data_IF_675764358649
#
_entry.id   IF_675764358649
#
_cell.length_a   1.000
_cell.length_b   1.000
_cell.length_c   1.000
_cell.angle_alpha   90.00
_cell.angle_beta   90.00
_cell.angle_gamma   90.00
#
_symmetry.space_group_name_H-M   'P 1'
#
loop_
_entity.id
_entity.type
_entity.pdbx_description
1 polymer ?
#
# COMPACT_ATOMS: atom_id res chain seq x y z
N UNK A 1 -58.91 74.86 -25.46
CA UNK A 1 -59.77 73.50 -26.51
C UNK A 1 -59.36 72.55 -25.57
N UNK A 2 -60.33 71.66 -25.17
CA UNK A 2 -61.05 70.31 -24.70
C UNK A 2 -59.61 69.35 -24.60
N UNK A 3 -59.56 68.70 -23.73
CA UNK A 3 -60.47 68.01 -22.80
C UNK A 3 -59.68 67.10 -21.75
N UNK A 4 -60.67 67.18 -20.43
CA UNK A 4 -60.91 66.07 -19.34
C UNK A 4 -60.38 64.58 -19.48
N UNK A 5 -59.73 63.96 -18.60
CA UNK A 5 -60.07 62.66 -17.81
C UNK A 5 -59.27 62.09 -16.82
N UNK A 6 -59.82 62.19 -16.05
CA UNK A 6 -58.81 61.27 -14.79
C UNK A 6 -58.72 59.47 -15.11
N UNK A 7 -57.56 59.13 -14.21
CA UNK A 7 -58.19 57.71 -13.68
C UNK A 7 -57.00 57.36 -12.99
N UNK A 8 -56.96 57.47 -11.58
CA UNK A 8 -56.87 56.01 -10.82
C UNK A 8 -55.05 55.28 -11.27
N UNK A 9 -54.39 55.72 -10.16
CA UNK A 9 -53.41 54.79 -9.73
C UNK A 9 -53.69 53.93 -8.66
N UNK A 10 -53.81 52.75 -9.12
CA UNK A 10 -54.19 51.52 -8.87
C UNK A 10 -52.58 51.04 -8.73
N UNK A 11 -52.12 51.16 -7.40
CA UNK A 11 -51.08 50.43 -6.78
C UNK A 11 -51.16 48.95 -6.12
N UNK A 12 -50.88 47.90 -7.21
CA UNK A 12 -50.97 46.30 -7.27
C UNK A 12 -49.73 45.87 -6.29
N UNK A 13 -49.88 45.53 -4.81
CA UNK A 13 -49.19 45.26 -4.55
C UNK A 13 -48.56 43.86 -4.54
N UNK A 14 -46.66 43.93 -5.82
CA UNK A 14 -46.65 42.71 -5.81
C UNK A 14 -45.62 42.22 -4.53
N UNK A 15 -45.90 40.75 -4.05
CA UNK A 15 -45.71 40.06 -3.16
C UNK A 15 -44.33 40.04 -3.02
N UNK A 16 -43.26 40.74 -2.14
CA UNK A 16 -41.59 40.50 -2.46
C UNK A 16 -41.73 39.25 -1.66
N UNK A 17 -41.39 38.04 -2.15
CA UNK A 17 -41.22 36.70 -1.39
C UNK A 17 -39.56 36.72 -1.95
N UNK A 18 -38.67 36.36 -0.72
CA UNK A 18 -37.63 36.23 -0.25
C UNK A 18 -37.09 35.32 -1.47
N UNK A 19 -36.42 35.14 -2.59
CA UNK A 19 -35.41 34.27 -3.36
C UNK A 19 -34.74 33.64 -2.58
N UNK A 20 -35.04 32.59 -1.42
CA UNK A 20 -33.46 31.93 -1.18
C UNK A 20 -33.48 31.05 -2.04
N UNK A 21 -31.95 31.92 -2.54
CA UNK A 21 -31.35 30.75 -3.04
C UNK A 21 -30.77 29.57 -2.60
N UNK A 22 -31.24 28.43 -2.63
CA UNK A 22 -30.96 27.27 -2.25
C UNK A 22 -29.35 26.93 -2.69
N UNK A 23 -27.92 27.40 -2.27
CA UNK A 23 -27.23 27.62 -2.83
C UNK A 23 -26.83 25.55 -2.77
N UNK A 24 -27.14 25.06 -4.04
CA UNK A 24 -26.62 23.60 -4.15
C UNK A 24 -25.34 23.37 -3.79
N UNK A 25 -25.21 22.79 -2.69
CA UNK A 25 -23.75 22.17 -2.27
C UNK A 25 -23.38 21.84 -3.32
N UNK A 26 -22.02 21.70 -3.58
CA UNK A 26 -20.92 21.39 -4.41
C UNK A 26 -20.63 19.62 -4.36
N UNK A 27 -21.53 18.77 -5.89
CA UNK A 27 -21.54 17.37 -5.16
C UNK A 27 -20.30 16.61 -4.72
N UNK A 28 -20.50 16.24 -3.57
CA UNK A 28 -19.71 15.39 -3.02
C UNK A 28 -18.62 14.71 -3.80
N UNK A 29 -17.30 14.59 -3.68
CA UNK A 29 -16.52 13.29 -4.22
C UNK A 29 -17.24 12.06 -4.34
N UNK A 30 -18.17 11.71 -5.88
CA UNK A 30 -18.63 10.96 -5.92
C UNK A 30 -17.93 9.72 -5.54
N UNK A 31 -19.09 8.51 -4.60
CA UNK A 31 -18.52 7.01 -4.23
C UNK A 31 -18.48 6.56 -5.53
N UNK A 32 -17.69 5.92 -6.02
CA UNK A 32 -17.16 4.62 -7.26
C UNK A 32 -18.64 3.78 -6.68
N UNK A 33 -19.56 3.43 -7.57
CA UNK A 33 -20.54 2.88 -8.22
C UNK A 33 -19.89 1.47 -7.57
N UNK A 34 -20.79 0.72 -6.26
CA UNK A 34 -20.27 -0.56 -5.64
C UNK A 34 -20.12 -1.51 -6.96
N UNK A 35 -20.81 -1.71 -7.78
CA UNK A 35 -20.40 -2.38 -9.40
C UNK A 35 -19.48 -2.06 -10.13
N UNK A 36 -18.91 -0.91 -9.77
CA UNK A 36 -17.91 -0.58 -10.67
C UNK A 36 -16.11 -0.63 -9.37
N UNK A 37 -16.33 -0.87 -8.20
CA UNK A 37 -15.45 -1.70 -7.79
C UNK A 37 -15.29 -3.28 -7.81
N UNK A 38 -15.89 -4.15 -8.20
CA UNK A 38 -15.58 -5.07 -8.83
C UNK A 38 -15.19 -5.15 -10.46
N UNK A 39 -15.23 -4.35 -10.86
CA UNK A 39 -14.67 -4.31 -12.48
C UNK A 39 -13.10 -4.12 -12.78
N UNK A 40 -12.94 -5.56 -13.45
CA UNK A 40 -11.61 -5.38 -13.41
C UNK A 40 -10.69 -4.68 -14.12
N UNK A 41 -10.96 -3.60 -15.02
CA UNK A 41 -10.47 -2.57 -15.38
C UNK A 41 -10.36 -1.15 -14.41
N UNK A 42 -11.41 -1.10 -14.02
CA UNK A 42 -11.39 0.37 -12.89
C UNK A 42 -10.59 -0.23 -11.63
N UNK A 43 -10.39 -1.36 -11.26
CA UNK A 43 -9.30 -1.72 -10.78
C UNK A 43 -7.94 -1.64 -10.52
N UNK A 44 -7.92 -2.18 -12.06
CA UNK A 44 -6.45 -1.98 -12.67
C UNK A 44 -5.96 -0.39 -12.78
N UNK A 45 -6.57 0.53 -13.06
CA UNK A 45 -6.52 1.79 -13.42
C UNK A 45 -6.30 2.30 -12.10
N UNK A 46 -6.79 1.89 -10.67
CA UNK A 46 -6.85 2.14 -9.48
C UNK A 46 -5.97 1.47 -8.50
N UNK A 47 -4.49 1.11 -9.72
CA UNK A 47 -3.38 0.62 -9.52
C UNK A 47 -3.89 -1.01 -8.27
N UNK A 48 -4.75 -1.72 -8.61
CA UNK A 48 -5.53 -3.21 -7.75
C UNK A 48 -5.06 -4.00 -8.82
N UNK A 49 -3.85 -5.11 -8.73
CA UNK A 49 -3.69 -5.99 -9.45
C UNK A 49 -2.96 -7.09 -8.33
N UNK A 50 -2.28 -8.12 -9.41
CA UNK A 50 -2.02 -9.05 -8.54
C UNK A 50 0.04 -8.66 -8.10
N UNK A 51 0.26 -7.42 -8.67
CA UNK A 51 1.76 -7.02 -7.82
C UNK A 51 0.90 -6.27 -6.81
N UNK A 52 -0.23 -5.32 -6.57
CA UNK A 52 0.04 -4.71 -5.46
C UNK A 52 -1.34 -5.13 -4.81
N UNK A 53 -1.74 -6.34 -4.52
CA UNK A 53 -2.51 -6.80 -3.62
C UNK A 53 -2.36 -8.57 -4.11
N UNK A 54 -1.04 -8.97 -3.96
CA UNK A 54 -0.64 -10.57 -4.32
C UNK A 54 -1.62 -11.33 -2.92
N UNK A 55 -1.58 -12.52 -3.80
CA UNK A 55 -2.26 -13.23 -2.75
C UNK A 55 -2.10 -13.71 -1.29
N UNK A 56 -2.61 -13.26 -0.29
CA UNK A 56 -2.37 -13.58 1.32
C UNK A 56 -2.28 -14.96 1.48
N UNK A 57 -2.59 -15.68 0.72
CA UNK A 57 -1.96 -17.27 1.32
C UNK A 57 -0.80 -17.71 0.60
N UNK A 58 -0.69 -17.20 -0.61
CA UNK A 58 0.62 -17.02 -1.05
C UNK A 58 1.95 -17.10 -0.68
N UNK A 59 1.25 -16.00 -0.08
CA UNK A 59 2.37 -14.86 0.55
C UNK A 59 2.58 -15.59 2.14
N UNK A 60 1.85 -16.45 2.95
CA UNK A 60 2.37 -17.09 3.58
C UNK A 60 3.20 -18.32 3.59
N UNK A 61 2.53 -19.33 2.25
CA UNK A 61 3.51 -20.30 1.61
C UNK A 61 4.97 -19.92 1.77
N UNK A 62 5.09 -18.54 0.95
CA UNK A 62 6.52 -18.05 0.79
C UNK A 62 7.13 -18.04 1.96
N UNK A 63 6.96 -17.11 2.93
CA UNK A 63 7.68 -16.89 4.23
C UNK A 63 7.54 -18.17 4.58
N UNK A 64 7.02 -19.49 4.35
CA UNK A 64 7.28 -20.53 4.84
C UNK A 64 8.54 -21.17 4.77
N UNK A 65 8.41 -21.15 3.60
CA UNK A 65 9.86 -21.97 2.85
C UNK A 65 11.10 -21.23 3.02
N UNK A 66 11.01 -19.23 3.44
CA UNK A 66 11.78 -18.99 3.94
C UNK A 66 12.56 -19.25 5.53
N UNK A 67 11.59 -19.81 6.36
CA UNK A 67 11.79 -20.11 7.42
C UNK A 67 12.99 -20.55 8.16
N UNK A 68 13.94 -20.20 8.85
CA UNK A 68 13.15 -19.43 10.02
C UNK A 68 13.34 -17.85 9.64
N UNK A 69 12.99 -17.05 9.67
CA UNK A 69 12.85 -15.71 9.52
C UNK A 69 13.52 -14.88 10.75
N UNK A 70 14.61 -14.07 9.75
CA UNK A 70 15.80 -13.24 10.47
C UNK A 70 15.30 -12.35 11.23
N UNK A 71 14.12 -12.27 12.04
CA UNK A 71 13.16 -11.03 12.72
C UNK A 71 14.33 -9.81 13.41
N UNK A 72 14.62 -10.39 13.90
CA UNK A 72 15.79 -9.95 15.23
C UNK A 72 16.94 -9.05 13.83
N UNK A 73 17.26 -9.75 13.31
CA UNK A 73 18.65 -9.08 12.72
C UNK A 73 18.20 -8.11 11.38
N UNK A 74 16.83 -8.25 11.43
CA UNK A 74 16.18 -7.12 10.34
C UNK A 74 15.24 -6.41 11.05
N UNK A 75 15.64 -5.91 11.96
CA UNK A 75 14.30 -5.22 13.29
C UNK A 75 14.58 -3.72 12.81
N UNK A 76 13.66 -3.16 13.18
CA UNK A 76 13.55 -1.56 12.20
C UNK A 76 12.70 -0.89 13.90
N UNK A 77 13.96 0.42 14.12
CA UNK A 77 13.47 1.73 15.06
C UNK A 77 11.94 1.89 13.89
N UNK A 78 10.98 2.05 14.40
CA UNK A 78 9.86 2.88 13.99
C UNK A 78 10.37 4.73 14.34
N UNK A 79 10.02 5.62 13.46
CA UNK A 79 10.54 6.88 13.38
C UNK A 79 9.54 7.58 14.22
N UNK A 80 10.34 8.14 14.90
CA UNK A 80 8.82 9.29 15.87
C UNK A 80 8.22 9.65 15.95
N UNK A 81 7.80 10.22 14.77
CA UNK A 81 6.41 10.80 13.90
C UNK A 81 6.87 10.30 12.72
N UNK A 82 5.34 10.20 12.44
CA UNK A 82 4.84 9.91 10.92
C UNK A 82 4.88 11.08 10.13
N UNK A 83 5.41 10.60 8.70
CA UNK A 83 5.33 11.79 7.72
C UNK A 83 4.26 12.39 7.35
N UNK A 84 4.76 13.72 7.06
CA UNK A 84 3.80 14.86 6.62
C UNK A 84 3.54 14.76 5.16
N UNK A 85 4.37 14.14 4.29
CA UNK A 85 4.03 13.29 3.22
C UNK A 85 3.59 12.01 2.48
N UNK A 86 2.64 11.99 1.64
CA UNK A 86 1.50 11.08 1.68
C UNK A 86 1.90 9.70 1.26
N UNK A 87 3.27 10.50 0.08
CA UNK A 87 4.26 8.94 -0.71
C UNK A 87 4.83 8.44 0.72
N UNK A 88 5.79 8.99 1.20
CA UNK A 88 6.36 8.70 2.32
C UNK A 88 5.57 7.68 2.95
N UNK A 89 4.53 8.39 3.69
CA UNK A 89 3.98 7.69 4.64
C UNK A 89 3.32 6.11 4.24
N UNK A 90 3.02 6.71 2.81
CA UNK A 90 2.89 5.19 1.82
C UNK A 90 3.57 4.08 1.68
N UNK A 91 4.86 4.51 1.40
CA UNK A 91 6.14 3.65 2.05
C UNK A 91 5.96 2.90 2.92
N UNK A 92 6.20 3.50 4.12
CA UNK A 92 6.19 3.05 5.39
C UNK A 92 5.26 2.47 5.91
N UNK A 93 3.73 3.03 5.40
CA UNK A 93 3.05 1.80 5.95
C UNK A 93 2.70 0.19 4.68
N UNK A 94 3.53 0.29 3.55
CA UNK A 94 4.05 -1.13 3.16
C UNK A 94 5.07 -1.48 3.80
N UNK A 95 6.09 -0.97 4.62
CA UNK A 95 7.13 -1.69 5.08
C UNK A 95 5.71 -2.74 6.74
N UNK A 96 5.45 -1.76 7.24
CA UNK A 96 4.12 -1.73 8.23
C UNK A 96 3.76 -3.41 8.03
N UNK A 97 3.16 -3.55 6.77
CA UNK A 97 1.97 -4.32 6.58
C UNK A 97 2.79 -5.51 6.51
N UNK A 98 4.06 -5.59 5.69
CA UNK A 98 5.09 -6.60 5.63
C UNK A 98 5.57 -7.32 6.79
N UNK A 99 6.20 -6.36 7.97
CA UNK A 99 6.09 -6.68 9.15
C UNK A 99 5.22 -7.19 9.78
N UNK A 100 3.94 -6.92 9.85
CA UNK A 100 2.82 -7.71 10.12
C UNK A 100 2.85 -8.95 9.71
N UNK A 101 2.75 -9.46 8.77
CA UNK A 101 2.94 -10.91 7.63
C UNK A 101 4.52 -11.68 8.54
N UNK A 102 5.79 -10.86 8.87
CA UNK A 102 6.87 -11.31 9.17
C UNK A 102 6.82 -11.85 10.68
N UNK A 103 6.16 -10.97 11.60
CA UNK A 103 5.77 -11.56 12.81
C UNK A 103 4.84 -12.39 12.99
N UNK A 104 3.58 -12.66 12.52
CA UNK A 104 2.54 -13.70 12.24
C UNK A 104 3.01 -15.07 12.39
N UNK A 105 3.97 -15.38 10.86
CA UNK A 105 4.97 -16.41 10.40
C UNK A 105 5.92 -16.85 11.40
N UNK A 106 6.79 -16.00 11.88
CA UNK A 106 7.51 -15.97 13.11
C UNK A 106 7.33 -16.41 14.44
N UNK A 107 5.75 -16.19 14.47
CA UNK A 107 4.98 -16.71 15.48
C UNK A 107 5.53 -15.70 17.20
N UNK A 108 6.30 -14.81 16.54
CA UNK A 108 5.83 -13.57 17.62
C UNK A 108 5.23 -12.61 17.88
N UNK A 109 4.11 -13.38 18.67
CA UNK A 109 2.27 -12.51 18.69
C UNK A 109 2.52 -11.72 19.91
N UNK A 110 3.73 -11.38 21.03
CA UNK A 110 3.49 -10.28 21.71
C UNK A 110 3.65 -9.01 20.63
N UNK A 111 4.45 -9.09 19.51
CA UNK A 111 4.48 -8.03 18.74
C UNK A 111 3.20 -7.36 17.83
N UNK A 112 2.35 -8.23 17.56
CA UNK A 112 1.04 -8.24 16.70
C UNK A 112 0.37 -6.40 17.49
N UNK A 113 0.70 -6.23 18.69
CA UNK A 113 -0.26 -5.41 19.28
C UNK A 113 0.07 -4.12 19.27
N UNK A 114 1.57 -4.09 19.45
CA UNK A 114 2.17 -2.93 18.55
C UNK A 114 1.86 -2.44 17.03
N UNK A 115 2.24 -3.48 16.56
CA UNK A 115 1.87 -3.17 15.03
C UNK A 115 0.10 -2.99 14.35
N UNK A 116 -0.12 -3.56 15.27
CA UNK A 116 -1.99 -3.30 14.91
C UNK A 116 -2.27 -2.04 15.12
N UNK A 117 -1.60 -1.29 16.19
CA UNK A 117 -1.65 0.13 16.25
C UNK A 117 -1.23 1.09 15.51
N UNK A 118 0.38 0.57 15.02
CA UNK A 118 0.74 1.24 14.05
C UNK A 118 -0.08 1.41 12.95
N UNK A 119 -0.38 0.37 12.24
CA UNK A 119 -1.34 0.11 10.90
C UNK A 119 -2.49 1.40 10.71
N UNK A 120 -3.10 0.82 12.19
CA UNK A 120 -4.60 2.34 12.90
C UNK A 120 -4.35 3.48 12.67
N UNK A 121 -2.57 3.99 13.15
CA UNK A 121 -2.19 5.22 13.11
C UNK A 121 -2.12 5.24 11.81
N UNK A 122 -1.67 4.71 10.56
CA UNK A 122 -0.93 5.26 9.21
C UNK A 122 -1.66 5.29 8.34
N UNK A 123 -3.58 3.86 9.01
CA UNK A 123 -3.94 3.83 7.96
C UNK A 123 -5.08 5.14 8.32
N UNK A 124 -5.54 5.73 9.09
CA UNK A 124 -6.07 6.91 9.56
C UNK A 124 -5.51 7.91 8.70
N UNK A 125 -4.34 7.97 8.63
CA UNK A 125 -3.14 9.57 7.85
C UNK A 125 -3.37 9.23 6.45
N UNK A 126 -3.47 8.10 5.96
CA UNK A 126 -4.16 8.21 4.52
C UNK A 126 -5.39 8.22 4.16
N UNK A 127 -6.65 7.95 5.15
CA UNK A 127 -7.60 8.09 5.07
C UNK A 127 -8.24 6.97 4.78
N UNK A 128 -7.93 5.79 5.36
CA UNK A 128 -8.48 4.59 4.88
C UNK A 128 -8.54 4.16 7.01
N UNK A 129 -9.33 5.12 7.23
CA UNK A 129 -9.36 4.58 9.01
C UNK A 129 -10.29 3.61 9.36
N UNK A 130 -11.73 3.71 8.75
CA UNK A 130 -12.31 3.02 9.48
C UNK A 130 -12.69 1.40 9.47
N UNK A 131 -12.16 0.84 8.10
CA UNK A 131 -12.02 -0.67 7.48
C UNK A 131 -10.87 -1.59 8.09
N UNK A 132 -10.06 -0.40 8.20
CA UNK A 132 -8.50 -1.03 8.41
C UNK A 132 -8.36 -1.22 10.14
N UNK A 133 -9.17 -0.59 11.04
CA UNK A 133 -9.37 -0.74 12.42
C UNK A 133 -10.05 -1.98 12.28
N UNK A 134 -11.17 -2.01 11.62
CA UNK A 134 -11.82 -3.37 11.91
C UNK A 134 -11.16 -4.47 11.24
N UNK A 135 -9.97 -5.08 10.72
CA UNK A 135 -9.44 -6.03 10.55
C UNK A 135 -8.07 -6.18 11.56
N UNK A 136 -7.30 -4.76 12.06
CA UNK A 136 -6.80 -5.23 12.76
C UNK A 136 -7.21 -5.12 14.82
N UNK A 137 -8.36 -5.25 15.07
CA UNK A 137 -9.22 -5.71 15.87
C UNK A 137 -9.04 -7.07 16.08
N UNK A 138 -9.93 -7.45 15.11
CA UNK A 138 -9.70 -9.19 14.60
C UNK A 138 -8.56 -9.65 14.92
N UNK A 139 -7.46 -9.24 14.13
CA UNK A 139 -6.41 -9.49 14.54
C UNK A 139 -5.86 -9.50 16.06
N UNK A 140 -5.86 -8.78 16.18
CA UNK A 140 -5.75 -8.16 18.31
C UNK A 140 -6.10 -9.30 18.84
N UNK A 141 -7.48 -9.86 18.54
CA UNK A 141 -7.75 -10.86 19.47
C UNK A 141 -7.64 -12.48 19.73
N UNK A 142 -6.74 -12.58 17.99
CA UNK A 142 -6.84 -13.53 17.55
C UNK A 142 -5.46 -13.92 18.29
N UNK A 143 -4.66 -12.96 18.30
CA UNK A 143 -3.09 -12.95 18.90
C UNK A 143 -3.01 -13.22 20.21
N UNK A 144 -4.10 -12.70 20.82
CA UNK A 144 -4.40 -13.07 22.89
C UNK A 144 -4.38 -14.00 22.50
N UNK A 145 -5.53 -15.09 22.35
CA UNK A 145 -5.37 -16.82 21.91
C UNK A 145 -3.85 -17.03 21.54
N UNK A 146 -3.11 -17.12 21.28
CA UNK A 146 -2.26 -17.37 20.65
C UNK A 146 -2.47 -18.56 19.32
N UNK A 147 -3.40 -18.47 18.97
CA UNK A 147 -4.14 -19.42 17.73
C UNK A 147 -3.40 -18.89 16.43
N UNK A 148 -2.02 -18.79 15.71
CA UNK A 148 -1.12 -18.73 14.20
C UNK A 148 -2.05 -18.86 13.20
N UNK A 149 -2.53 -20.23 13.40
CA UNK A 149 -3.74 -21.22 12.21
C UNK A 149 -4.67 -20.31 11.78
N UNK A 150 -5.33 -19.90 12.94
CA UNK A 150 -6.40 -19.32 12.79
C UNK A 150 -5.81 -17.26 12.50
N UNK A 151 -5.16 -16.98 13.07
CA UNK A 151 -4.47 -15.74 12.25
C UNK A 151 -4.27 -15.52 10.99
N UNK A 152 -3.71 -16.19 10.58
CA UNK A 152 -3.19 -17.25 8.92
C UNK A 152 -4.79 -17.07 8.34
N UNK A 153 -5.27 -17.42 8.76
CA UNK A 153 -6.99 -18.03 8.15
C UNK A 153 -7.88 -16.79 7.73
N UNK A 154 -7.64 -15.86 9.03
CA UNK A 154 -8.73 -14.69 9.01
C UNK A 154 -7.72 -13.45 8.07
N UNK A 155 -6.30 -13.39 8.57
CA UNK A 155 -5.69 -12.65 7.40
C UNK A 155 -6.14 -12.85 5.96
N UNK A 156 -5.95 -14.19 5.45
CA UNK A 156 -6.22 -14.96 4.24
C UNK A 156 -7.89 -14.45 3.74
N UNK A 157 -8.48 -14.52 4.51
CA UNK A 157 -9.97 -14.54 4.90
C UNK A 157 -10.41 -12.36 3.64
N UNK A 158 -9.22 -11.92 4.37
CA UNK A 158 -9.09 -10.54 4.03
C UNK A 158 -8.81 -9.75 2.97
N UNK A 159 -8.77 -11.02 1.96
CA UNK A 159 -8.15 -10.73 0.69
C UNK A 159 -8.83 -9.77 0.04
N UNK A 160 -10.40 -9.63 -0.15
CA UNK A 160 -11.16 -9.00 -0.85
C UNK A 160 -11.51 -7.36 0.13
N UNK A 161 -11.38 -7.34 1.57
CA UNK A 161 -11.44 -6.28 2.03
C UNK A 161 -10.09 -5.31 1.69
N UNK A 162 -8.64 -6.07 1.75
CA UNK A 162 -7.70 -5.47 1.18
C UNK A 162 -7.58 -4.53 0.21
N UNK A 163 -8.19 -5.58 -0.83
CA UNK A 163 -7.97 -4.62 -2.48
C UNK A 163 -9.70 -3.50 -2.26
N UNK A 164 -10.21 -4.26 -1.67
CA UNK A 164 -11.58 -3.23 -1.58
C UNK A 164 -11.05 -1.74 -0.91
N UNK A 165 -10.12 -1.27 -0.21
CA UNK A 165 -9.43 -0.42 0.77
C UNK A 165 -8.27 -0.22 -0.30
N UNK A 166 -7.64 -0.86 -1.08
CA UNK A 166 -6.53 0.09 -2.00
C UNK A 166 -7.78 1.01 -3.13
N UNK A 167 -8.78 0.28 -3.68
CA UNK A 167 -9.60 0.77 -4.80
C UNK A 167 -10.25 2.31 -4.11
N UNK A 168 -10.88 2.01 -2.86
CA UNK A 168 -11.07 3.20 -1.79
C UNK A 168 -10.30 4.31 -1.63
N UNK A 169 -9.27 4.06 -1.59
CA UNK A 169 -8.16 5.50 -1.70
C UNK A 169 -8.40 6.27 -2.75
N UNK A 170 -8.84 5.95 -4.22
CA UNK A 170 -8.62 6.57 -5.00
C UNK A 170 -7.67 6.92 -6.05
N UNK A 171 -6.46 6.87 -5.29
CA UNK A 171 -4.84 7.05 -5.54
C UNK A 171 -4.19 5.95 -6.34
N UNK A 172 -3.69 5.54 -6.54
CA UNK A 172 -3.11 4.31 -7.75
C UNK A 172 -1.71 4.68 -7.38
N UNK A 173 -1.23 6.03 -7.16
CA UNK A 173 0.28 6.42 -6.78
C UNK A 173 0.55 5.58 -4.92
N UNK A 174 -0.64 5.85 -4.13
CA UNK A 174 -0.44 5.26 -3.07
C UNK A 174 -0.47 3.95 -3.33
N UNK A 175 -1.63 3.62 -3.97
CA UNK A 175 -1.17 1.37 -3.97
C UNK A 175 -0.43 1.54 -4.69
N UNK A 176 0.36 1.89 -5.40
CA UNK A 176 1.87 1.34 -5.73
C UNK A 176 2.38 1.62 -4.48
N UNK A 177 2.77 2.68 -3.74
CA UNK A 177 3.31 2.89 -3.00
C UNK A 177 3.82 2.15 -1.81
N UNK A 178 2.77 1.48 -1.32
CA UNK A 178 2.04 0.78 0.01
C UNK A 178 2.39 -0.52 -0.78
N UNK A 179 2.27 -1.26 -1.86
CA UNK A 179 2.76 -2.58 -2.09
C UNK A 179 4.12 -2.39 -2.67
N UNK A 180 5.01 -1.57 -2.96
CA UNK A 180 6.41 -1.42 -3.81
C UNK A 180 6.79 -1.46 -1.96
N UNK A 181 6.41 -0.59 -0.80
CA UNK A 181 6.55 -0.40 0.78
C UNK A 181 7.05 -2.21 1.32
N UNK A 182 5.94 -2.61 1.21
CA UNK A 182 5.60 -4.06 1.29
C UNK A 182 6.85 -5.07 0.55
N UNK A 183 6.86 -4.72 -0.55
CA UNK A 183 7.80 -5.83 -1.18
C UNK A 183 9.53 -5.71 -0.87
N UNK A 184 9.95 -4.55 -0.78
CA UNK A 184 11.09 -3.90 -0.52
C UNK A 184 11.45 -4.69 0.69
N UNK A 185 10.19 -4.49 2.06
CA UNK A 185 10.48 -4.91 3.05
C UNK A 185 10.72 -6.50 3.08
N UNK A 186 9.95 -6.92 1.95
CA UNK A 186 10.01 -8.53 1.97
C UNK A 186 11.24 -9.22 1.38
N UNK A 187 11.53 -8.77 0.20
CA UNK A 187 12.69 -8.64 -0.49
C UNK A 187 14.38 -8.16 0.84
N UNK A 188 14.24 -7.71 1.36
CA UNK A 188 15.21 -7.75 2.68
C UNK A 188 15.36 -8.87 3.11
N UNK A 189 13.83 -8.86 3.60
CA UNK A 189 13.81 -9.91 5.26
C UNK A 189 14.30 -11.57 4.34
N UNK A 190 13.97 -12.05 2.95
CA UNK A 190 13.72 -12.83 2.17
C UNK A 190 15.73 -13.08 1.95
N UNK A 191 16.43 -11.98 1.42
CA UNK A 191 17.56 -11.99 1.31
C UNK A 191 18.29 -12.42 2.31
N UNK A 192 18.21 -11.60 3.26
CA UNK A 192 18.66 -12.39 4.86
C UNK A 192 18.86 -13.70 5.03
N UNK A 193 17.37 -13.98 4.93
CA UNK A 193 17.25 -15.45 5.34
C UNK A 193 17.62 -16.75 4.21
N UNK A 194 17.94 -16.62 3.22
CA UNK A 194 18.40 -16.91 2.53
C UNK A 194 20.14 -16.84 2.86
N UNK A 195 20.52 -15.90 3.01
CA UNK A 195 22.12 -15.85 3.27
C UNK A 195 22.67 -16.49 4.07
N UNK A 196 21.72 -16.68 5.24
CA UNK A 196 21.69 -17.37 6.50
C UNK A 196 21.92 -19.23 6.27
N UNK A 197 21.02 -19.84 5.70
CA UNK A 197 20.55 -20.38 4.82
C UNK A 197 20.26 -20.93 3.93
N UNK A 198 20.98 -20.71 3.02
CA UNK A 198 21.20 -20.54 1.10
C UNK A 198 21.00 -22.09 0.74
N UNK A 199 20.00 -21.98 -0.15
CA UNK A 199 19.65 -23.33 -0.45
C UNK A 199 19.42 -22.67 -1.96
N UNK A 200 19.57 -23.59 -3.50
CA UNK A 200 18.92 -23.47 -4.69
C UNK A 200 17.32 -22.79 -4.62
N UNK A 201 16.42 -23.85 -3.93
CA UNK A 201 14.90 -23.75 -4.06
C UNK A 201 14.72 -22.48 -3.27
N UNK A 202 15.21 -21.47 -2.10
CA UNK A 202 14.89 -20.56 -1.05
C UNK A 202 15.83 -19.40 -2.20
N UNK A 203 16.36 -19.42 -2.43
CA UNK A 203 17.07 -18.51 -3.21
C UNK A 203 16.10 -18.11 -4.40
N UNK A 204 15.44 -18.94 -5.44
CA UNK A 204 14.83 -19.44 -6.29
C UNK A 204 13.33 -18.50 -5.82
N UNK A 205 12.70 -18.29 -4.71
CA UNK A 205 11.57 -17.37 -4.04
C UNK A 205 11.76 -16.18 -4.00
N UNK A 206 13.28 -15.64 -4.35
CA UNK A 206 14.09 -13.95 -3.96
C UNK A 206 13.82 -13.64 -5.71
N UNK A 207 14.16 -14.83 -6.85
CA UNK A 207 14.29 -13.78 -7.73
C UNK A 207 13.09 -14.16 -8.81
N UNK A 208 12.59 -12.64 -8.27
CA UNK A 208 11.14 -12.13 -8.78
C UNK A 208 11.42 -11.11 -9.76
N UNK A 209 11.90 -11.34 -10.94
CA UNK A 209 12.12 -10.37 -11.80
C UNK A 209 11.04 -9.66 -12.49
N UNK A 210 9.91 -10.28 -12.46
CA UNK A 210 8.64 -9.92 -13.10
C UNK A 210 8.03 -8.54 -11.73
N UNK A 211 8.41 -8.76 -10.35
CA UNK A 211 7.90 -7.85 -9.63
C UNK A 211 8.96 -6.62 -9.73
N UNK A 212 10.18 -6.75 -9.92
CA UNK A 212 11.36 -5.82 -10.01
C UNK A 212 11.30 -5.28 -11.04
N UNK A 213 10.62 -5.58 -12.33
CA UNK A 213 10.02 -4.69 -13.30
C UNK A 213 8.74 -4.05 -13.08
N UNK A 214 7.92 -4.60 -12.92
CA UNK A 214 6.73 -4.02 -12.11
C UNK A 214 7.10 -2.69 -11.79
N UNK A 215 7.60 -2.58 -10.66
CA UNK A 215 7.28 -1.83 -9.75
C UNK A 215 9.17 -0.54 -10.12
N UNK A 216 9.65 -1.16 -11.07
CA UNK A 216 10.32 0.22 -12.58
C UNK A 216 9.47 0.67 -12.97
N UNK A 217 8.38 0.19 -13.78
CA UNK A 217 7.36 0.75 -13.99
C UNK A 217 6.93 1.53 -13.19
N UNK A 218 5.87 1.27 -12.23
CA UNK A 218 5.13 1.72 -11.64
C UNK A 218 5.71 3.11 -10.79
N UNK A 219 7.39 2.90 -10.74
CA UNK A 219 8.14 3.96 -9.97
C UNK A 219 7.85 4.99 -11.24
N UNK A 220 8.19 4.99 -12.50
CA UNK A 220 8.68 5.80 -13.51
C UNK A 220 7.11 6.42 -13.55
N UNK A 221 6.24 5.49 -13.87
CA UNK A 221 4.85 6.17 -14.13
C UNK A 221 3.61 7.00 -12.63
N UNK A 222 4.37 7.44 -11.53
CA UNK A 222 4.32 8.25 -10.22
C UNK A 222 3.82 9.41 -10.84
N UNK A 223 3.23 10.18 -10.55
CA UNK A 223 3.25 11.88 -10.62
C UNK A 223 4.64 12.23 -10.37
N UNK A 224 5.29 13.26 -11.64
CA UNK A 224 6.21 14.22 -11.82
C UNK A 224 7.04 14.77 -9.79
N UNK A 225 5.57 14.85 -9.29
CA UNK A 225 5.88 15.76 -7.86
C UNK A 225 7.21 14.21 -7.10
N UNK A 226 6.39 13.13 -7.48
CA UNK A 226 7.57 12.16 -6.65
C UNK A 226 8.28 11.05 -7.46
N UNK A 227 7.99 11.37 -8.81
CA UNK A 227 9.05 10.00 -9.81
C UNK A 227 10.19 11.17 -9.68
N UNK A 228 10.07 12.42 -10.08
CA UNK A 228 11.39 13.63 -10.11
C UNK A 228 12.34 13.42 -8.73
N UNK A 229 11.79 12.82 -7.21
CA UNK A 229 12.51 13.02 -6.59
C UNK A 229 13.65 12.06 -6.48
N UNK A 230 14.88 12.93 -6.14
CA UNK A 230 16.33 11.77 -6.33
C UNK A 230 16.26 10.59 -5.32
N UNK A 231 15.51 10.53 -4.42
CA UNK A 231 15.09 8.73 -3.47
C UNK A 231 14.84 7.79 -4.79
N UNK A 232 13.42 8.26 -5.40
CA UNK A 232 12.55 7.90 -6.43
C UNK A 232 13.43 7.23 -7.48
N UNK A 233 14.07 8.14 -8.05
CA UNK A 233 15.30 8.23 -9.48
C UNK A 233 16.08 7.15 -9.12
N UNK A 234 16.49 7.10 -8.08
CA UNK A 234 17.91 6.14 -7.62
C UNK A 234 17.19 4.68 -7.47
N UNK A 235 15.88 4.87 -6.99
CA UNK A 235 15.07 3.36 -6.43
C UNK A 235 15.16 2.60 -7.84
N UNK A 236 14.62 3.79 -8.90
CA UNK A 236 14.04 3.07 -10.22
C UNK A 236 15.44 2.45 -10.74
N UNK A 237 16.52 3.19 -10.99
CA UNK A 237 17.73 2.95 -11.22
C UNK A 237 18.15 1.07 -10.12
N UNK A 238 17.89 0.98 -9.14
CA UNK A 238 18.16 -0.11 -8.41
C UNK A 238 17.08 -1.27 -9.18
N UNK A 239 15.62 -1.20 -9.18
CA UNK A 239 15.07 -1.41 -9.71
C UNK A 239 14.90 -2.51 -10.89
N UNK A 240 15.61 -1.48 -11.77
CA UNK A 240 16.11 -1.96 -13.00
C UNK A 240 17.46 -2.91 -12.98
N UNK A 241 18.32 -2.72 -12.49
CA UNK A 241 19.57 -3.50 -11.89
C UNK A 241 18.76 -5.01 -11.40
N UNK A 242 17.98 -4.91 -10.63
CA UNK A 242 17.34 -6.16 -10.14
C UNK A 242 16.43 -6.93 -11.29
N UNK A 243 15.58 -6.24 -11.73
CA UNK A 243 15.01 -6.76 -13.52
C UNK A 243 16.28 -7.41 -13.57
N UNK A 244 17.26 -7.63 -14.12
CA UNK A 244 18.17 -7.95 -15.03
C UNK A 244 18.86 -8.90 -13.72
N UNK A 245 19.17 -9.03 -12.32
CA UNK A 245 19.97 -9.85 -12.02
C UNK A 245 19.41 -10.79 -11.60
N UNK A 246 17.98 -10.74 -11.34
CA UNK A 246 16.85 -11.74 -11.26
C UNK A 246 16.50 -13.02 -11.96
N UNK A 247 16.95 -12.24 -13.86
CA UNK A 247 16.89 -13.04 -14.71
C UNK A 247 18.04 -14.73 -14.76
N UNK A 248 16.79 -15.65 -14.45
CA UNK A 248 17.90 -17.11 -14.49
C UNK A 248 17.71 -17.62 -16.20
N UNK A 249 18.76 -17.80 -16.43
CA UNK A 249 19.08 -19.06 -17.52
C UNK A 249 18.42 -20.18 -17.11
N UNK A 250 17.87 -20.93 -18.76
CA UNK A 250 17.09 -22.16 -18.46
C UNK A 250 18.18 -23.29 -18.20
N UNK A 251 17.46 -23.79 -17.10
CA UNK A 251 18.17 -24.64 -16.26
C UNK A 251 19.37 -24.49 -14.94
N UNK A 252 20.36 -23.17 -15.07
CA UNK A 252 20.67 -22.71 -13.83
C UNK A 252 19.87 -22.24 -12.91
N UNK A 253 20.58 -22.14 -12.05
CA UNK A 253 20.64 -22.19 -10.40
C UNK A 253 20.91 -20.97 -9.88
N UNK A 254 20.12 -20.17 -8.70
CA UNK A 254 21.44 -19.11 -8.32
C UNK A 254 21.89 -19.37 -7.53
N UNK A 255 22.92 -18.44 -7.06
CA UNK A 255 24.44 -18.82 -6.57
C UNK A 255 24.52 -17.99 -5.17
N UNK A 256 24.96 -17.92 -4.46
CA UNK A 256 25.15 -17.57 -3.11
C UNK A 256 25.97 -16.01 -3.04
N UNK A 257 26.18 -15.99 -4.37
CA UNK A 257 26.95 -14.67 -4.91
C UNK A 257 26.07 -13.70 -5.11
N UNK A 258 25.06 -14.36 -6.48
CA UNK A 258 24.13 -13.32 -6.53
C UNK A 258 23.49 -13.01 -5.93
N UNK A 259 22.94 -13.90 -4.58
CA UNK A 259 22.13 -13.73 -3.47
C UNK A 259 22.67 -12.78 -2.88
N UNK A 260 24.20 -12.15 -3.31
CA UNK A 260 24.58 -11.21 -1.92
C UNK A 260 24.83 -9.70 -2.51
N UNK A 261 24.70 -10.03 -3.99
CA UNK A 261 24.38 -8.80 -4.71
C UNK A 261 23.22 -8.31 -4.19
N UNK A 262 21.49 -8.93 -4.82
CA UNK A 262 20.88 -8.62 -4.69
C UNK A 262 20.31 -8.39 -3.18
N UNK A 263 21.32 -8.62 -2.39
CA UNK A 263 21.17 -8.33 -0.82
C UNK A 263 21.44 -6.94 -0.77
N UNK A 264 22.67 -6.65 -1.28
CA UNK A 264 23.34 -5.30 -1.51
C UNK A 264 22.11 -4.12 -1.97
N UNK A 265 21.07 -4.84 -3.02
CA UNK A 265 20.29 -3.67 -3.79
C UNK A 265 19.42 -3.85 -2.96
N UNK A 266 18.81 -4.94 -1.85
CA UNK A 266 18.07 -4.76 -1.60
C UNK A 266 18.09 -3.90 0.13
N UNK A 267 19.62 -4.15 0.72
CA UNK A 267 19.40 -2.91 1.78
C UNK A 267 19.53 -1.48 1.36
N UNK A 268 19.95 -1.39 -0.16
CA UNK A 268 19.91 0.08 -0.94
C UNK A 268 18.47 0.54 -0.75
N UNK A 269 17.89 -0.59 -1.49
CA UNK A 269 16.18 -0.16 -1.83
C UNK A 269 15.79 0.35 -0.16
N UNK A 270 15.55 -0.10 0.51
CA UNK A 270 15.36 0.15 2.05
C UNK A 270 15.63 1.55 2.58
N UNK A 271 16.81 2.03 2.53
CA UNK A 271 17.70 3.11 2.71
C UNK A 271 17.04 4.34 1.87
N UNK A 272 16.78 3.87 0.24
CA UNK A 272 16.61 4.91 -0.13
C UNK A 272 14.98 5.44 -0.21
N UNK A 273 14.08 3.91 0.05
CA UNK A 273 12.92 4.03 0.09
C UNK A 273 12.25 5.05 1.65
N UNK A 274 12.80 4.49 2.36
CA UNK A 274 12.74 5.50 4.02
C UNK A 274 13.13 6.88 4.37
N UNK A 275 13.73 7.24 2.72
CA UNK A 275 14.48 8.60 2.74
C UNK A 275 13.39 9.91 2.90
N UNK A 276 13.08 10.52 3.62
CA UNK A 276 11.68 11.03 3.96
C UNK A 276 12.47 12.22 3.15
N UNK A 277 10.81 12.89 2.47
CA UNK A 277 11.04 14.58 1.88
C UNK A 277 11.28 15.63 3.31
N UNK A 278 12.38 16.23 3.47
CA UNK A 278 12.52 17.57 4.45
C UNK A 278 11.11 18.42 4.47
#
# INVERSE_FOLDING_TARGET
MKSTRACLLGAFAALLLPLVAQEEAAPGKGDIPKDLLDDPHVREELGVNEFTAPSISKMFDTLQFLMPLPIAEVERKMPARMSQDRADLAIELGFLIADGFLVVQAEQLEKVQDLANDLTRYGKALGAGDRVNRHAASLLENAKNKNVEQIKKELTATQRDVEAELVSLRDADLANLISLGGWIRALEVSTVAVDKQFSPERARKVMREDIADYYTESVAGLQPKISERPNYLAMRDVLAGLRTEMVLEDGKEPTPEMMKEIRKQAARLVELALQRQQ
#
